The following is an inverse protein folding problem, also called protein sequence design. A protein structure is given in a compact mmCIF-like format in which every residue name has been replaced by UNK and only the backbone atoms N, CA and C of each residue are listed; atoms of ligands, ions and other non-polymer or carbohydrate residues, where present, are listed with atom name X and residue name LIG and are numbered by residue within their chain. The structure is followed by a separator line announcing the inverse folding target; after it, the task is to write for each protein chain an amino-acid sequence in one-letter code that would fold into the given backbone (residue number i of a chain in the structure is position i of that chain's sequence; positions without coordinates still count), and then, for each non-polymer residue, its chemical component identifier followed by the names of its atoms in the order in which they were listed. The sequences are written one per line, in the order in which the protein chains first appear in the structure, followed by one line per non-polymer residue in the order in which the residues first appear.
data_IF_215137559238
#
_entry.id   IF_215137559238
#
_cell.length_a   1.000
_cell.length_b   1.000
_cell.length_c   1.000
_cell.angle_alpha   90.00
_cell.angle_beta   90.00
_cell.angle_gamma   90.00
#
_symmetry.space_group_name_H-M   'P 1'
#
loop_
_entity.id
_entity.type
_entity.pdbx_description
1 polymer ?
#
# COMPACT_ATOMS: atom_id res chain seq x y z
N UNK A 1 -23.54 -6.11 -11.52
CA UNK A 1 -24.03 -4.68 -11.42
C UNK A 1 -25.03 -4.22 -12.31
N UNK A 2 -26.33 -3.79 -11.38
CA UNK A 2 -27.94 -3.25 -11.64
C UNK A 2 -27.71 -2.06 -12.22
N UNK A 3 -27.09 -1.58 -12.99
CA UNK A 3 -27.69 -0.27 -13.62
C UNK A 3 -28.97 0.45 -14.07
N UNK A 4 -29.39 1.32 -13.29
CA UNK A 4 -30.93 2.16 -13.41
C UNK A 4 -30.47 3.22 -13.64
N UNK A 5 -31.76 3.60 -14.72
CA UNK A 5 -31.67 5.13 -15.27
C UNK A 5 -32.22 6.13 -14.51
N UNK A 6 -33.09 5.64 -13.74
CA UNK A 6 -33.93 6.41 -13.03
C UNK A 6 -32.94 7.61 -11.74
N UNK A 7 -33.07 8.77 -12.08
CA UNK A 7 -32.43 10.00 -11.55
C UNK A 7 -33.44 9.78 -9.69
N UNK A 8 -33.34 9.25 -8.82
CA UNK A 8 -34.37 9.50 -7.83
C UNK A 8 -33.37 8.39 -6.44
N UNK A 9 -33.93 9.37 -4.96
CA UNK A 9 -33.34 8.51 -4.04
C UNK A 9 -34.04 6.73 -3.56
N UNK A 10 -32.96 6.23 -4.22
CA UNK A 10 -33.87 4.69 -4.17
C UNK A 10 -33.79 4.14 -2.80
N UNK A 11 -34.92 3.43 -2.04
CA UNK A 11 -35.03 3.29 -1.11
C UNK A 11 -34.45 1.88 -0.76
N UNK A 12 -33.72 1.84 0.62
CA UNK A 12 -32.28 0.87 0.81
C UNK A 12 -33.14 -0.74 0.55
N UNK A 13 -32.69 -1.97 0.41
CA UNK A 13 -33.25 -3.05 -0.46
C UNK A 13 -33.85 -3.84 0.81
N UNK A 14 -34.68 -4.59 1.26
CA UNK A 14 -35.32 -5.40 1.63
C UNK A 14 -34.56 -6.64 1.84
N UNK A 15 -33.53 -7.09 2.22
CA UNK A 15 -32.68 -7.97 2.76
C UNK A 15 -32.98 -8.95 3.81
N UNK A 16 -33.08 -10.20 3.42
CA UNK A 16 -33.58 -11.10 4.62
C UNK A 16 -32.36 -12.02 4.60
N UNK A 17 -31.81 -12.46 5.88
CA UNK A 17 -31.02 -13.69 6.08
C UNK A 17 -31.24 -14.27 7.39
N UNK A 18 -31.67 -15.63 7.07
CA UNK A 18 -32.32 -16.76 7.55
C UNK A 18 -33.61 -16.06 8.31
N UNK A 19 -34.35 -15.36 7.41
CA UNK A 19 -35.63 -14.75 7.97
C UNK A 19 -35.55 -13.66 8.56
N UNK A 20 -34.14 -12.98 8.88
CA UNK A 20 -33.66 -11.77 9.83
C UNK A 20 -33.78 -11.35 8.58
N UNK A 21 -34.44 -9.62 8.54
CA UNK A 21 -34.01 -8.58 7.79
C UNK A 21 -33.05 -8.09 8.68
N UNK A 22 -32.29 -7.68 7.31
CA UNK A 22 -30.72 -7.19 7.36
C UNK A 22 -30.81 -5.93 7.53
N UNK A 23 -30.01 -4.46 8.07
CA UNK A 23 -30.11 -3.66 8.44
C UNK A 23 -29.15 -2.55 7.46
N UNK A 24 -29.58 -2.09 6.40
CA UNK A 24 -28.50 -0.93 5.98
C UNK A 24 -28.57 -0.21 6.36
N UNK A 25 -26.67 -0.12 6.78
CA UNK A 25 -25.93 0.97 7.29
C UNK A 25 -24.51 1.63 6.72
N UNK A 26 -24.76 2.44 6.47
CA UNK A 26 -23.70 3.45 5.77
C UNK A 26 -22.13 2.69 6.20
N UNK A 27 -22.02 2.25 6.86
CA UNK A 27 -20.48 1.35 6.65
C UNK A 27 -20.70 0.20 7.94
N UNK A 28 -20.63 -1.00 7.40
CA UNK A 28 -19.67 -2.07 8.39
C UNK A 28 -18.22 -2.37 8.55
N UNK A 29 -17.67 -2.60 9.66
CA UNK A 29 -16.58 -3.37 10.02
C UNK A 29 -16.90 -4.88 9.84
N UNK A 30 -15.63 -4.86 8.90
CA UNK A 30 -15.35 -6.75 8.91
C UNK A 30 -14.00 -7.35 8.67
N UNK A 31 -13.80 -8.29 9.18
CA UNK A 31 -12.08 -8.60 9.67
C UNK A 31 -10.72 -7.61 10.15
N UNK A 32 -11.65 -6.50 10.66
CA UNK A 32 -10.54 -5.06 10.91
C UNK A 32 -10.68 -3.79 10.08
N UNK A 33 -11.48 -4.59 8.65
CA UNK A 33 -12.08 -3.55 7.55
C UNK A 33 -13.29 -2.38 8.29
N UNK A 34 -13.43 -1.39 7.76
CA UNK A 34 -14.45 -0.66 7.22
C UNK A 34 -14.62 -0.61 5.82
N UNK A 35 -16.27 -1.10 5.78
CA UNK A 35 -16.74 -1.10 4.51
C UNK A 35 -17.97 -0.24 4.15
N UNK A 36 -17.34 0.95 3.69
CA UNK A 36 -18.69 1.71 3.28
C UNK A 36 -19.28 1.74 1.96
N UNK A 37 -20.91 1.78 2.08
CA UNK A 37 -21.74 1.43 1.04
C UNK A 37 -21.40 2.01 -0.32
N UNK A 38 -20.51 2.88 -0.76
CA UNK A 38 -19.72 2.89 -1.77
C UNK A 38 -18.30 2.21 -2.15
N UNK A 39 -17.83 1.40 -1.17
CA UNK A 39 -16.26 0.85 -1.13
C UNK A 39 -15.23 2.40 -1.41
N UNK A 40 -15.34 3.49 -1.17
CA UNK A 40 -14.53 4.64 -1.04
C UNK A 40 -13.50 4.87 -0.33
N UNK A 41 -13.44 3.51 0.43
CA UNK A 41 -12.34 3.70 2.36
C UNK A 41 -12.22 4.66 2.84
N UNK A 42 -12.49 5.72 2.87
CA UNK A 42 -12.75 7.59 3.08
C UNK A 42 -12.78 6.95 4.72
N UNK A 43 -13.95 6.34 5.22
CA UNK A 43 -13.79 5.95 6.78
C UNK A 43 -13.52 5.16 7.56
N UNK A 44 -12.36 4.31 6.74
CA UNK A 44 -11.64 3.26 6.81
C UNK A 44 -9.97 4.13 7.15
N UNK A 45 -9.71 4.87 5.87
CA UNK A 45 -8.21 5.29 6.33
C UNK A 45 -8.35 6.07 7.37
N UNK A 46 -9.46 7.00 7.61
CA UNK A 46 -9.28 7.82 8.20
C UNK A 46 -9.24 7.15 9.60
N UNK A 47 -9.99 6.01 10.14
CA UNK A 47 -9.93 5.45 11.41
C UNK A 47 -8.35 4.78 11.30
N UNK A 48 -7.78 4.56 10.26
CA UNK A 48 -6.34 3.67 10.32
C UNK A 48 -5.41 5.01 10.35
N UNK A 49 -5.74 6.29 10.17
CA UNK A 49 -4.82 7.02 10.40
C UNK A 49 -4.73 7.93 11.88
N UNK A 50 -6.04 6.98 12.47
CA UNK A 50 -6.12 7.73 13.90
C UNK A 50 -5.46 6.46 14.47
N UNK A 51 -5.46 5.05 14.46
CA UNK A 51 -4.55 4.15 14.83
C UNK A 51 -2.90 4.11 15.35
N UNK A 52 -2.56 5.16 14.08
CA UNK A 52 -1.01 5.02 13.89
C UNK A 52 -0.88 6.42 14.14
N UNK A 53 -1.96 7.23 15.28
CA UNK A 53 -1.07 8.49 15.37
C UNK A 53 -0.47 8.27 17.10
N UNK A 54 -0.84 7.04 17.77
CA UNK A 54 0.21 6.75 18.99
C UNK A 54 1.21 6.35 19.19
N UNK A 55 1.17 5.32 17.72
CA UNK A 55 2.64 4.87 17.53
C UNK A 55 3.39 6.22 16.69
N UNK A 56 2.95 6.83 16.20
CA UNK A 56 3.83 8.44 15.78
C UNK A 56 3.96 8.63 17.21
N UNK A 57 3.09 9.53 17.85
CA UNK A 57 3.54 10.06 19.25
C UNK A 57 4.32 9.40 19.93
N UNK A 58 4.42 7.84 20.01
CA UNK A 58 6.00 7.58 20.77
C UNK A 58 7.11 7.48 20.03
N UNK A 59 7.30 7.11 18.56
CA UNK A 59 8.04 7.73 18.07
C UNK A 59 8.75 9.28 18.04
N UNK A 60 7.76 9.87 18.07
CA UNK A 60 8.00 12.17 18.31
C UNK A 60 8.89 11.56 19.87
N UNK A 61 8.44 11.00 20.48
CA UNK A 61 9.03 11.08 22.31
C UNK A 61 10.27 10.54 21.89
N UNK A 62 10.51 9.45 21.35
CA UNK A 62 11.92 8.65 20.96
C UNK A 62 12.58 9.64 20.26
N UNK A 63 11.75 10.42 19.33
CA UNK A 63 13.42 11.04 18.60
C UNK A 63 13.93 12.57 18.90
N UNK A 64 13.83 12.22 20.57
CA UNK A 64 15.01 13.48 20.83
C UNK A 64 16.39 13.36 20.43
N UNK A 65 16.95 14.38 20.38
CA UNK A 65 17.89 14.73 19.95
C UNK A 65 19.30 14.08 20.88
N UNK A 66 18.74 14.18 22.89
CA UNK A 66 19.76 13.91 23.85
C UNK A 66 19.42 12.79 24.47
N UNK A 67 18.48 11.88 24.15
CA UNK A 67 18.01 10.77 25.27
C UNK A 67 17.75 9.96 24.50
N UNK A 68 17.15 10.19 23.21
CA UNK A 68 16.42 9.87 22.05
C UNK A 68 16.87 8.42 21.64
N UNK A 69 16.78 7.25 20.94
CA UNK A 69 16.83 6.25 19.81
C UNK A 69 17.85 6.56 18.82
N UNK A 70 18.55 5.65 18.41
CA UNK A 70 19.27 5.75 17.54
C UNK A 70 18.07 5.89 15.67
N UNK A 71 18.68 6.39 14.80
CA UNK A 71 17.84 6.15 13.77
C UNK A 71 17.37 5.00 13.25
N UNK A 72 18.14 3.77 13.45
CA UNK A 72 18.30 2.30 13.02
C UNK A 72 16.84 1.75 14.01
N UNK A 73 16.61 2.38 15.15
CA UNK A 73 15.93 1.94 16.13
C UNK A 73 14.76 2.51 15.83
N UNK A 74 14.57 3.72 15.27
CA UNK A 74 13.32 4.32 15.37
C UNK A 74 12.70 3.97 13.69
N UNK A 75 13.56 3.57 13.13
CA UNK A 75 13.20 2.83 11.74
C UNK A 75 12.65 1.46 11.86
N UNK A 76 13.05 1.12 12.57
CA UNK A 76 13.06 -0.46 12.80
C UNK A 76 11.03 -0.47 13.96
N UNK A 77 11.54 0.74 14.70
CA UNK A 77 9.86 0.76 15.59
C UNK A 77 9.01 1.22 14.75
N UNK A 78 9.06 2.10 13.36
CA UNK A 78 8.21 2.40 12.30
C UNK A 78 7.61 1.50 11.79
N UNK A 79 9.08 0.36 11.28
CA UNK A 79 8.26 -0.87 11.01
C UNK A 79 7.73 -1.59 11.35
N UNK A 80 8.28 -2.16 12.41
CA UNK A 80 7.02 -2.54 13.11
C UNK A 80 5.53 -2.35 13.93
N UNK A 81 5.32 -1.39 14.42
CA UNK A 81 4.10 -0.69 14.57
C UNK A 81 3.42 0.50 13.88
N UNK A 82 4.03 1.01 12.95
CA UNK A 82 3.23 1.99 12.16
C UNK A 82 3.09 0.89 10.75
N UNK A 83 3.91 0.82 9.82
CA UNK A 83 4.04 -0.01 8.58
C UNK A 83 3.13 -1.20 8.55
N UNK A 84 3.24 -2.18 9.12
CA UNK A 84 2.07 -3.18 9.03
C UNK A 84 0.60 -2.90 9.16
N UNK A 85 0.46 -1.64 9.89
CA UNK A 85 -0.93 -0.94 9.70
C UNK A 85 -1.59 -0.28 8.45
N UNK A 86 -0.68 0.13 7.59
CA UNK A 86 -0.58 0.87 6.47
C UNK A 86 -0.53 -0.53 5.54
N UNK A 87 -0.02 -1.13 5.29
CA UNK A 87 0.03 -2.27 4.14
C UNK A 87 -0.88 -3.54 4.58
N UNK A 88 -1.76 -3.76 5.46
CA UNK A 88 -3.02 -4.97 5.68
C UNK A 88 -3.57 -4.61 5.37
N UNK A 89 -4.32 -5.56 4.52
CA UNK A 89 -5.24 -5.41 2.91
C UNK A 89 -5.11 -4.96 2.36
N UNK A 90 -3.91 -4.30 1.61
CA UNK A 90 -4.18 -3.48 0.54
C UNK A 90 -4.54 -3.87 -0.94
N UNK A 91 -4.47 -5.53 -0.86
CA UNK A 91 -5.39 -5.97 -1.72
C UNK A 91 -6.51 -5.78 -2.38
N UNK A 92 -7.20 -5.33 -1.22
CA UNK A 92 -8.60 -5.16 -1.13
C UNK A 92 -8.90 -3.66 -1.47
N UNK A 93 -8.69 -3.02 -0.66
CA UNK A 93 -8.79 -1.55 -1.02
C UNK A 93 -8.45 -0.73 -2.07
N UNK A 94 -6.94 -1.82 -2.71
CA UNK A 94 -6.43 -1.08 -4.16
C UNK A 94 -7.09 -1.14 -4.95
N UNK A 95 -8.82 -0.95 -5.32
CA UNK A 95 -9.72 -0.48 -6.63
C UNK A 95 -10.16 0.77 -5.55
N UNK A 96 -9.25 1.44 -4.39
CA UNK A 96 -9.94 2.47 -4.64
C UNK A 96 -9.18 3.70 -4.95
N UNK A 97 -9.89 5.03 -4.95
CA UNK A 97 -9.61 6.37 -5.27
C UNK A 97 -8.43 6.48 -4.89
N UNK A 98 -7.05 7.07 -5.45
CA UNK A 98 -6.16 7.56 -5.35
C UNK A 98 -5.84 8.56 -4.01
N UNK A 99 -6.87 9.56 -4.08
CA UNK A 99 -6.66 10.69 -2.75
C UNK A 99 -6.93 10.13 -1.80
N UNK A 100 -8.05 9.10 -1.47
CA UNK A 100 -8.05 8.33 0.12
C UNK A 100 -6.28 7.88 0.26
N UNK A 101 -5.77 7.03 -0.42
CA UNK A 101 -4.58 6.85 -0.28
C UNK A 101 -3.44 7.65 0.11
N UNK A 102 -3.28 8.77 -0.57
CA UNK A 102 -2.21 9.73 -0.01
C UNK A 102 -2.26 10.30 1.60
N UNK A 103 -3.59 9.55 1.76
CA UNK A 103 -3.55 9.57 3.75
C UNK A 103 -2.83 9.00 4.23
N UNK A 104 -2.67 7.57 3.48
CA UNK A 104 -1.33 6.43 4.08
C UNK A 104 -0.26 7.00 3.93
N UNK A 105 0.50 7.55 2.54
CA UNK A 105 1.50 7.91 1.95
C UNK A 105 1.64 9.06 2.95
N UNK A 106 1.04 10.03 3.86
CA UNK A 106 1.25 11.27 4.83
C UNK A 106 1.55 10.56 6.24
N UNK A 107 0.98 9.46 6.76
CA UNK A 107 1.49 8.86 7.85
C UNK A 107 2.74 7.87 7.68
N UNK A 108 2.98 7.37 6.48
CA UNK A 108 4.51 7.24 5.93
C UNK A 108 5.37 7.67 6.28
N UNK A 109 5.18 8.76 5.49
CA UNK A 109 6.25 9.69 5.39
C UNK A 109 6.46 10.43 6.81
N UNK A 110 5.52 10.83 7.80
CA UNK A 110 5.61 11.03 9.01
C UNK A 110 6.86 10.47 9.79
N UNK A 111 6.37 9.24 9.83
CA UNK A 111 7.33 8.51 10.50
C UNK A 111 8.74 7.87 10.15
N UNK A 112 8.70 8.12 8.73
CA UNK A 112 9.98 8.12 8.10
C UNK A 112 11.27 9.34 8.38
N UNK A 113 9.87 10.60 8.54
CA UNK A 113 10.67 11.80 9.10
C UNK A 113 11.11 11.16 10.23
N UNK A 114 10.10 11.14 11.21
CA UNK A 114 10.71 11.20 12.85
C UNK A 114 11.96 10.05 13.07
N UNK A 115 11.88 8.89 11.92
CA UNK A 115 13.25 8.08 11.93
C UNK A 115 14.09 8.51 11.15
N UNK A 116 14.43 9.25 10.39
CA UNK A 116 15.82 10.29 9.78
C UNK A 116 16.00 11.22 10.03
N UNK A 117 15.27 11.77 11.10
CA UNK A 117 15.84 12.97 11.71
C UNK A 117 15.09 14.15 10.57
N UNK A 118 14.83 13.60 9.35
CA UNK A 118 14.50 14.46 8.14
C UNK A 118 13.29 15.66 8.31
N UNK A 119 13.44 16.90 7.35
CA UNK A 119 12.51 18.28 7.21
C UNK A 119 10.91 17.07 7.05
N UNK A 120 10.09 17.66 7.48
CA UNK A 120 8.78 17.60 6.96
C UNK A 120 8.70 17.73 5.65
N UNK A 121 9.43 18.53 5.04
CA UNK A 121 9.27 19.25 3.60
C UNK A 121 9.74 18.49 2.49
N UNK A 122 10.95 17.58 3.56
CA UNK A 122 11.87 16.74 2.28
C UNK A 122 11.07 16.21 1.32
N UNK A 123 11.53 15.50 0.07
CA UNK A 123 10.84 14.67 -0.90
C UNK A 123 10.19 13.39 -0.43
N UNK A 124 9.33 12.64 -0.49
CA UNK A 124 8.78 11.77 -0.06
C UNK A 124 10.12 10.68 -0.22
N UNK A 125 9.98 10.40 -1.88
CA UNK A 125 10.51 9.09 -2.80
C UNK A 125 12.30 8.82 -2.32
N UNK A 126 13.00 10.27 -2.29
CA UNK A 126 14.33 10.39 -1.73
C UNK A 126 14.42 9.67 -0.36
N UNK A 127 13.55 10.59 0.41
CA UNK A 127 13.50 10.11 1.97
C UNK A 127 13.12 8.55 2.17
N UNK A 128 12.57 8.17 1.34
CA UNK A 128 12.21 6.67 1.65
C UNK A 128 13.04 5.59 0.89
N UNK A 129 13.72 5.85 -0.13
CA UNK A 129 14.90 5.42 -0.55
C UNK A 129 16.42 5.37 0.51
N UNK A 130 15.96 6.33 1.49
CA UNK A 130 17.34 6.74 2.10
C UNK A 130 16.95 5.46 3.38
N UNK A 131 15.55 5.65 3.83
CA UNK A 131 15.34 4.82 5.40
C UNK A 131 14.92 3.55 4.74
N UNK A 132 15.17 2.93 3.38
CA UNK A 132 15.20 1.61 2.98
C UNK A 132 13.61 1.14 2.75
N UNK A 133 12.97 1.81 2.89
CA UNK A 133 11.38 1.69 2.46
C UNK A 133 11.16 2.17 1.01
N UNK A 134 10.20 0.88 0.43
CA UNK A 134 9.33 1.07 -0.73
C UNK A 134 8.24 2.12 -0.77
N UNK A 135 8.27 3.33 -1.61
CA UNK A 135 6.76 3.85 -1.63
C UNK A 135 5.61 2.79 -1.88
N UNK A 136 4.54 3.22 -1.45
CA UNK A 136 3.37 2.29 -1.37
C UNK A 136 2.90 2.12 -2.81
N UNK A 137 3.07 3.20 -3.24
CA UNK A 137 2.77 3.22 -4.65
C UNK A 137 3.36 2.02 -5.56
N UNK A 138 4.61 1.55 -5.21
CA UNK A 138 5.27 0.26 -5.94
C UNK A 138 4.77 -0.88 -5.04
N UNK A 139 4.50 -0.71 -3.68
CA UNK A 139 4.52 -1.86 -2.68
C UNK A 139 3.12 -2.68 -2.45
N UNK A 140 2.36 -1.56 -2.93
CA UNK A 140 0.72 -1.99 -3.05
C UNK A 140 0.79 -3.10 -4.41
N UNK A 141 0.92 -2.27 -5.19
CA UNK A 141 0.86 -3.47 -6.65
C UNK A 141 1.73 -4.90 -7.23
N UNK A 142 2.54 -5.11 -5.78
CA UNK A 142 3.71 -5.80 -5.31
C UNK A 142 3.11 -6.58 -4.44
N UNK A 143 2.17 -6.58 -3.76
CA UNK A 143 1.13 -7.01 -2.75
C UNK A 143 0.05 -8.01 -3.79
N UNK A 144 -0.64 -7.16 -4.51
CA UNK A 144 -1.52 -7.52 -5.61
C UNK A 144 -1.13 -8.83 -6.30
N UNK A 145 0.23 -8.59 -6.82
CA UNK A 145 0.70 -9.32 -7.59
C UNK A 145 1.11 -10.87 -7.00
N UNK A 146 1.50 -10.63 -5.47
CA UNK A 146 1.97 -11.48 -4.58
C UNK A 146 0.60 -12.72 -4.35
N UNK A 147 -0.50 -11.74 -4.33
CA UNK A 147 -2.07 -12.55 -4.02
C UNK A 147 -2.72 -13.15 -5.06
N UNK A 148 -3.00 -12.37 -6.41
CA UNK A 148 -2.91 -13.11 -7.37
C UNK A 148 -2.12 -14.74 -7.99
N UNK A 149 -0.58 -14.48 -7.38
CA UNK A 149 -0.43 -15.91 -7.56
C UNK A 149 -0.96 -17.15 -7.11
N UNK A 150 -1.00 -16.35 -5.43
CA UNK A 150 -1.41 -17.37 -4.76
C UNK A 150 -2.81 -17.97 -5.15
N UNK A 151 -3.56 -17.27 -5.08
CA UNK A 151 -4.74 -17.33 -5.93
C UNK A 151 -5.13 -18.69 -7.11
N UNK A 152 -4.01 -18.16 -8.00
CA UNK A 152 -3.61 -19.11 -9.19
C UNK A 152 -3.07 -20.79 -8.43
N UNK A 153 -2.76 -20.75 -7.60
CA UNK A 153 -1.93 -21.79 -7.07
C UNK A 153 -2.78 -23.14 -6.38
N UNK A 154 -3.76 -22.36 -5.94
CA UNK A 154 -4.71 -23.09 -5.07
C UNK A 154 -5.19 -24.23 -6.14
N UNK A 155 -6.20 -25.22 -5.03
CA UNK A 155 -6.27 -26.53 -5.57
C UNK A 155 -7.79 -26.21 -5.75
N UNK A 156 -8.08 -26.68 -6.62
CA UNK A 156 -9.45 -26.72 -7.36
C UNK A 156 -10.33 -27.36 -6.39
N UNK A 157 -10.06 -27.44 -5.42
CA UNK A 157 -11.27 -27.98 -4.50
C UNK A 157 -12.03 -27.09 -3.79
N UNK A 158 -10.90 -25.89 -3.69
CA UNK A 158 -11.47 -24.60 -2.76
C UNK A 158 -13.01 -24.26 -3.32
N UNK A 159 -13.75 -24.11 -2.77
CA UNK A 159 -15.22 -23.23 -3.00
C UNK A 159 -14.51 -21.94 -2.90
N UNK A 160 -15.13 -21.27 -4.02
CA UNK A 160 -14.99 -19.51 -4.19
C UNK A 160 -14.24 -19.64 -5.24
N UNK A 161 -12.98 -20.03 -5.45
CA UNK A 161 -12.05 -20.24 -6.43
C UNK A 161 -12.53 -19.62 -7.96
N UNK A 162 -13.97 -20.26 -8.30
CA UNK A 162 -14.02 -19.68 -9.69
C UNK A 162 -14.52 -18.10 -9.43
N UNK A 163 -14.96 -17.70 -8.20
CA UNK A 163 -15.20 -15.84 -8.23
C UNK A 163 -13.77 -15.40 -7.66
N UNK A 164 -12.22 -16.32 -7.27
CA UNK A 164 -11.20 -15.34 -7.03
C UNK A 164 -10.16 -15.25 -8.57
N UNK A 165 -10.58 -16.39 -9.34
CA UNK A 165 -9.83 -16.26 -10.72
C UNK A 165 -10.80 -15.83 -11.91
N UNK A 166 -12.35 -15.14 -11.60
CA UNK A 166 -12.64 -14.27 -12.76
C UNK A 166 -12.41 -13.35 -13.69
N UNK A 167 -12.01 -13.96 -14.81
CA UNK A 167 -11.12 -12.49 -15.26
C UNK A 167 -11.89 -11.09 -15.63
N UNK A 168 -12.89 -11.12 -15.00
CA UNK A 168 -13.37 -9.44 -14.72
C UNK A 168 -13.05 -8.41 -14.40
N UNK A 169 -11.58 -9.08 -13.40
CA UNK A 169 -11.21 -7.91 -12.62
C UNK A 169 -9.97 -7.22 -13.42
N UNK A 170 -10.64 -6.37 -14.55
CA UNK A 170 -9.71 -6.06 -15.19
C UNK A 170 -8.34 -5.44 -14.71
N UNK A 171 -8.70 -4.85 -13.47
CA UNK A 171 -7.75 -3.96 -12.78
C UNK A 171 -6.31 -4.95 -12.51
N UNK A 172 -6.73 -6.41 -12.47
CA UNK A 172 -5.41 -6.87 -12.36
C UNK A 172 -4.66 -6.92 -13.64
N UNK A 173 -4.64 -6.85 -14.61
CA UNK A 173 -4.61 -7.27 -15.68
C UNK A 173 -3.72 -5.93 -16.63
N UNK A 174 -4.97 -4.82 -16.09
CA UNK A 174 -3.39 -3.36 -16.58
C UNK A 174 -2.54 -3.14 -15.63
N UNK A 175 -2.66 -3.52 -14.02
CA UNK A 175 -1.82 -3.87 -13.46
C UNK A 175 -0.58 -4.67 -13.50
N UNK A 176 -0.98 -5.86 -14.02
CA UNK A 176 0.09 -6.79 -14.52
C UNK A 176 0.91 -6.07 -15.80
N UNK A 177 0.63 -5.47 -16.56
CA UNK A 177 1.19 -5.09 -18.03
C UNK A 177 1.97 -4.17 -17.75
N UNK A 178 1.55 -2.88 -16.69
CA UNK A 178 2.54 -2.08 -15.97
C UNK A 178 3.62 -2.46 -15.14
N UNK A 179 4.05 -3.79 -14.53
CA UNK A 179 4.98 -4.07 -13.88
C UNK A 179 6.27 -5.44 -14.02
N UNK A 180 5.19 -5.83 -15.44
CA UNK A 180 5.94 -6.74 -16.23
C UNK A 180 7.31 -6.82 -16.49
N UNK A 181 8.05 -5.10 -16.51
CA UNK A 181 9.56 -4.91 -17.09
C UNK A 181 10.54 -5.07 -15.59
N UNK A 182 9.47 -5.06 -14.28
CA UNK A 182 10.41 -5.56 -13.06
C UNK A 182 9.92 -6.39 -12.01
N UNK A 183 9.37 -7.58 -12.41
CA UNK A 183 8.82 -8.53 -11.65
C UNK A 183 9.99 -9.37 -10.82
N UNK A 184 11.22 -9.23 -11.13
CA UNK A 184 12.15 -9.72 -10.58
C UNK A 184 12.46 -8.97 -8.92
N UNK A 185 12.34 -7.60 -9.20
CA UNK A 185 12.77 -6.50 -8.30
C UNK A 185 11.73 -6.21 -7.26
N UNK A 186 10.58 -6.31 -7.91
CA UNK A 186 9.49 -5.88 -6.84
C UNK A 186 9.30 -7.19 -6.10
N UNK A 187 9.76 -8.49 -6.30
CA UNK A 187 9.50 -9.50 -4.98
C UNK A 187 10.77 -10.06 -4.78
N UNK A 188 11.78 -8.98 -4.39
CA UNK A 188 12.58 -8.67 -3.75
C UNK A 188 11.91 -8.08 -1.85
N UNK A 189 12.96 -8.80 -1.14
CA UNK A 189 11.55 -8.33 0.24
C UNK A 189 12.10 -6.91 0.80
N UNK A 190 13.61 -6.50 0.24
CA UNK A 190 14.25 -5.11 0.56
C UNK A 190 14.79 -4.42 -0.76
N UNK A 191 15.01 -3.16 -0.75
CA UNK A 191 15.19 -2.00 -1.92
C UNK A 191 16.81 -2.43 -1.63
N UNK A 192 17.59 -2.46 -1.15
CA UNK A 192 18.90 -2.37 -0.57
C UNK A 192 19.55 -3.99 -1.01
N UNK A 193 18.60 -5.26 -0.63
CA UNK A 193 18.59 -6.35 -0.65
C UNK A 193 18.91 -6.43 -2.25
N UNK A 194 18.17 -5.74 -2.61
CA UNK A 194 18.24 -6.10 -4.35
C UNK A 194 19.24 -5.00 -5.25
N UNK A 195 19.91 -4.28 -4.53
CA UNK A 195 21.17 -3.20 -5.23
C UNK A 195 22.11 -4.32 -4.16
N UNK A 196 22.48 -4.84 -2.85
CA UNK A 196 23.48 -5.32 -2.88
C UNK A 196 23.60 -6.30 -3.52
N UNK A 197 23.20 -7.61 -3.58
CA UNK A 197 22.72 -8.32 -4.95
C UNK A 197 23.61 -7.88 -6.21
N UNK A 198 22.96 -6.55 -6.64
CA UNK A 198 23.64 -5.90 -8.12
C UNK A 198 25.36 -5.72 -7.54
N UNK A 199 25.38 -5.11 -6.86
CA UNK A 199 26.88 -4.38 -6.44
C UNK A 199 27.62 -5.55 -6.41
N UNK A 200 27.25 -6.90 -5.61
CA UNK A 200 28.46 -7.47 -5.42
C UNK A 200 28.71 -8.49 -6.40
N UNK A 201 28.34 -8.30 -8.02
CA UNK A 201 28.43 -9.12 -9.13
C UNK A 201 29.37 -8.55 -10.01
N UNK A 202 29.39 -7.16 -10.20
CA UNK A 202 30.99 -5.91 -10.71
C UNK A 202 31.03 -5.19 -10.49
N UNK A 203 32.65 -4.53 -9.92
CA UNK A 203 32.69 -3.27 -9.60
C UNK A 203 32.59 -2.07 -10.23
N UNK A 204 32.76 -2.63 -11.83
CA UNK A 204 33.12 -1.64 -12.41
C UNK A 204 31.88 -0.70 -13.11
N UNK A 205 30.64 -1.27 -13.28
CA UNK A 205 29.03 -0.82 -13.50
C UNK A 205 28.37 -0.12 -12.47
N UNK A 206 28.95 0.35 -11.48
CA UNK A 206 28.13 1.16 -10.48
C UNK A 206 27.56 2.40 -10.61
N UNK A 207 28.62 3.10 -11.63
CA UNK A 207 28.17 4.41 -11.88
C UNK A 207 27.17 4.85 -13.11
N UNK A 208 27.32 3.73 -13.97
CA UNK A 208 26.80 3.78 -15.02
C UNK A 208 25.45 3.01 -14.93
N UNK A 209 25.50 2.47 -13.92
CA UNK A 209 23.68 1.85 -13.68
C UNK A 209 22.67 3.10 -13.02
N UNK A 210 23.26 3.35 -12.41
CA UNK A 210 22.92 4.67 -11.56
C UNK A 210 22.32 5.81 -12.30
N UNK A 211 23.61 5.98 -13.58
CA UNK A 211 23.13 6.72 -14.13
C UNK A 211 21.79 6.59 -15.20
N UNK A 212 21.52 5.34 -15.76
CA UNK A 212 20.41 4.89 -16.16
C UNK A 212 19.52 4.57 -15.22
N UNK A 213 19.74 4.38 -13.96
CA UNK A 213 18.08 4.68 -13.43
C UNK A 213 17.61 5.74 -12.85
N UNK A 214 18.61 6.82 -12.49
CA UNK A 214 18.10 8.14 -12.47
C UNK A 214 17.71 8.54 -13.97
N UNK A 215 18.01 8.30 -15.50
CA UNK A 215 17.68 8.72 -16.75
C UNK A 215 15.92 7.77 -16.77
N UNK A 216 15.96 6.55 -16.12
CA UNK A 216 14.69 5.82 -16.35
C UNK A 216 13.50 6.60 -15.16
N UNK A 217 14.00 7.61 -14.27
CA UNK A 217 12.67 8.08 -13.59
C UNK A 217 12.40 9.30 -13.85
N UNK A 218 12.88 10.02 -14.96
CA UNK A 218 12.46 11.03 -15.99
C UNK A 218 11.61 10.98 -16.53
N UNK A 219 10.27 10.93 -16.41
CA UNK A 219 9.14 11.30 -17.48
C UNK A 219 9.62 12.96 -18.05
N UNK A 220 10.10 12.53 -19.26
CA UNK A 220 10.47 13.62 -20.62
C UNK A 220 9.00 15.03 -19.76
N UNK A 221 10.01 16.09 -19.13
CA UNK A 221 9.22 17.60 -19.15
C UNK A 221 10.33 18.05 -18.57
N UNK A 222 10.78 18.60 -20.22
CA UNK A 222 11.23 19.89 -21.11
C UNK A 222 11.44 19.91 -22.28
N UNK A 223 11.20 20.67 -22.90
CA UNK A 223 11.34 21.03 -24.08
C UNK A 223 12.67 21.66 -24.32
#
# INVERSE_FOLDING_TARGET
MHFYRTRGVQPDPDLYLANRRLSCVEAIRYLGLLFDNRLAWVPHFRSLKASCRTALSLLRVLSHTSWGADRDNLLLLHRTLIFPKLENCCEIYSSAMEAPLRVLATVHHAGVCLGTGAFRTSPIRSLLVDAGFWPLDFRHPSSLLRCWFRTHRLPDSVPCLSILRDSRSQAYNTILHILMPSLSLMMAPNPMQALDLVWFSHPSTGLSAFLLWYQSLLPSCLP
#
